data_IF_742777899973
#
_entry.id   IF_742777899973
#
_cell.length_a   1.000
_cell.length_b   1.000
_cell.length_c   1.000
_cell.angle_alpha   90.00
_cell.angle_beta   90.00
_cell.angle_gamma   90.00
#
_symmetry.space_group_name_H-M   'P 1'
#
loop_
_entity.id
_entity.type
_entity.pdbx_description
1 polymer ?
#
# COMPACT_ATOMS: atom_id res chain seq x y z
N UNK A 1 43.01 -62.13 65.38
CA UNK A 1 41.94 -63.43 65.59
C UNK A 1 41.25 -62.99 64.70
N UNK A 2 41.10 -64.28 62.99
CA UNK A 2 40.70 -64.99 62.31
C UNK A 2 39.95 -63.46 61.38
N UNK A 3 41.02 -64.06 60.06
CA UNK A 3 40.55 -63.77 58.61
C UNK A 3 39.37 -64.47 58.41
N UNK A 4 39.38 -65.16 57.04
CA UNK A 4 39.00 -64.38 55.82
C UNK A 4 37.54 -64.87 54.97
N UNK A 5 37.62 -64.78 53.71
CA UNK A 5 36.48 -65.35 52.25
C UNK A 5 35.01 -64.59 52.35
N UNK A 6 34.76 -64.52 50.96
CA UNK A 6 34.70 -65.09 49.55
C UNK A 6 32.99 -65.16 49.60
N UNK A 7 32.64 -65.38 48.17
CA UNK A 7 31.40 -65.50 47.44
C UNK A 7 29.91 -65.51 48.42
N UNK A 8 28.85 -65.17 47.34
CA UNK A 8 28.50 -65.57 45.66
C UNK A 8 26.79 -65.57 45.62
N UNK A 9 26.10 -64.73 45.22
CA UNK A 9 24.69 -65.27 44.23
C UNK A 9 23.92 -64.59 44.89
N UNK A 10 22.20 -64.26 45.21
CA UNK A 10 21.64 -64.52 43.71
C UNK A 10 20.60 -63.58 43.29
N UNK A 11 20.04 -63.33 42.29
CA UNK A 11 18.76 -63.37 41.84
C UNK A 11 18.10 -61.69 42.24
N UNK A 12 17.45 -61.04 40.81
CA UNK A 12 16.94 -60.31 41.32
C UNK A 12 16.43 -59.36 40.03
N UNK A 13 15.26 -59.97 39.49
CA UNK A 13 14.92 -59.03 37.50
C UNK A 13 14.95 -57.91 37.11
N UNK A 14 15.66 -57.86 35.89
CA UNK A 14 15.20 -56.99 35.13
C UNK A 14 13.99 -56.30 34.92
N UNK A 15 14.15 -55.18 35.73
CA UNK A 15 12.43 -54.20 35.23
C UNK A 15 13.17 -52.90 34.65
N UNK A 16 12.90 -52.57 33.51
CA UNK A 16 12.87 -51.19 32.13
C UNK A 16 12.90 -50.35 33.05
N UNK A 17 13.56 -49.11 33.53
CA UNK A 17 12.93 -47.98 33.81
C UNK A 17 12.80 -47.06 32.87
N UNK A 18 11.20 -47.57 32.17
CA UNK A 18 11.13 -46.08 31.70
C UNK A 18 11.15 -44.67 32.28
N UNK A 19 11.90 -43.82 31.48
CA UNK A 19 11.80 -42.49 31.61
C UNK A 19 10.18 -41.98 31.32
N UNK A 20 9.53 -41.39 32.23
CA UNK A 20 8.28 -40.97 31.47
C UNK A 20 9.25 -38.85 31.28
N UNK A 21 8.95 -39.04 29.60
CA UNK A 21 9.19 -37.55 29.05
C UNK A 21 8.32 -36.90 29.47
N UNK A 22 8.93 -35.52 30.64
CA UNK A 22 7.76 -34.47 30.46
C UNK A 22 7.76 -33.77 29.20
N UNK A 23 6.28 -33.15 28.81
CA UNK A 23 6.16 -32.49 28.21
C UNK A 23 5.73 -31.24 28.25
N UNK A 24 6.83 -29.79 28.48
CA UNK A 24 6.58 -28.78 28.60
C UNK A 24 7.62 -27.98 28.33
N UNK A 25 7.90 -27.36 27.47
CA UNK A 25 9.05 -25.95 27.28
C UNK A 25 8.66 -25.16 26.14
N UNK A 26 7.92 -26.06 24.87
CA UNK A 26 7.85 -25.27 23.80
C UNK A 26 6.38 -24.71 23.43
N UNK A 27 5.60 -24.22 24.55
CA UNK A 27 4.48 -23.44 24.26
C UNK A 27 4.31 -21.73 24.88
N UNK A 28 5.17 -21.82 25.68
CA UNK A 28 5.49 -20.38 26.60
C UNK A 28 5.64 -19.35 25.56
N UNK A 29 7.12 -19.63 24.94
CA UNK A 29 7.82 -18.89 24.05
C UNK A 29 6.95 -18.42 22.77
N UNK A 30 6.17 -19.23 22.29
CA UNK A 30 5.66 -18.62 21.16
C UNK A 30 4.54 -17.88 21.33
N UNK A 31 3.88 -18.04 22.66
CA UNK A 31 2.65 -16.99 23.30
C UNK A 31 3.00 -15.43 23.37
N UNK A 32 4.24 -15.39 23.88
CA UNK A 32 4.94 -14.07 24.18
C UNK A 32 5.55 -13.51 22.49
N UNK A 33 5.92 -14.06 22.02
CA UNK A 33 6.55 -13.63 20.31
C UNK A 33 5.33 -13.52 19.65
N UNK A 34 4.28 -14.01 19.49
CA UNK A 34 3.09 -14.32 18.87
C UNK A 34 2.57 -12.86 19.44
N UNK A 35 2.14 -12.28 20.18
CA UNK A 35 1.93 -10.85 20.82
C UNK A 35 2.42 -9.89 20.22
N UNK A 36 3.99 -10.12 20.09
CA UNK A 36 4.74 -8.96 19.69
C UNK A 36 4.30 -8.90 18.60
N UNK A 37 4.69 -10.03 17.38
CA UNK A 37 4.10 -10.07 16.06
C UNK A 37 2.34 -9.37 15.60
N UNK A 38 1.71 -9.81 16.10
CA UNK A 38 0.33 -9.47 16.30
C UNK A 38 0.20 -7.63 16.56
N UNK A 39 0.76 -6.88 17.75
CA UNK A 39 1.01 -5.62 17.54
C UNK A 39 1.52 -4.89 16.73
N UNK A 40 2.50 -5.24 16.06
CA UNK A 40 3.15 -5.09 14.62
C UNK A 40 2.40 -5.02 13.56
N UNK A 41 1.52 -6.06 13.37
CA UNK A 41 0.59 -5.70 12.38
C UNK A 41 -0.54 -5.54 12.67
N UNK A 42 -1.31 -5.17 13.72
CA UNK A 42 -2.23 -4.58 14.34
C UNK A 42 -2.62 -2.97 13.74
N UNK A 43 -2.03 -2.84 13.15
CA UNK A 43 -1.93 -0.87 12.21
C UNK A 43 -2.94 -0.55 11.49
N UNK A 44 -3.85 -1.38 11.51
CA UNK A 44 -5.73 -1.33 10.56
C UNK A 44 -6.66 -0.73 12.03
N UNK A 45 -6.86 0.47 11.20
CA UNK A 45 -8.27 1.08 11.96
C UNK A 45 -9.64 0.72 11.71
N UNK A 46 -9.86 -0.07 12.77
CA UNK A 46 -11.35 0.55 13.16
C UNK A 46 -11.69 1.71 13.87
N UNK A 47 -12.34 2.44 13.12
CA UNK A 47 -12.69 4.11 13.53
C UNK A 47 -14.00 4.72 13.01
N UNK A 48 -15.06 4.04 13.03
CA UNK A 48 -15.99 5.19 13.91
C UNK A 48 -17.44 4.47 14.39
N UNK A 49 -17.54 4.64 15.36
CA UNK A 49 -18.85 4.78 16.30
C UNK A 49 -19.78 5.93 15.89
N UNK A 50 -20.93 5.97 15.63
CA UNK A 50 -21.73 7.00 15.00
C UNK A 50 -22.44 7.51 16.17
N UNK A 51 -22.22 9.03 16.12
CA UNK A 51 -22.70 9.94 17.24
C UNK A 51 -23.51 10.73 16.12
N UNK A 52 -24.64 10.76 15.52
CA UNK A 52 -25.61 11.37 15.28
C UNK A 52 -25.93 12.90 15.88
N UNK A 53 -25.86 14.39 15.58
CA UNK A 53 -26.58 15.09 16.11
C UNK A 53 -26.10 16.49 15.84
N UNK A 54 -26.01 17.04 14.46
CA UNK A 54 -26.51 18.61 14.12
C UNK A 54 -26.93 18.92 12.86
N UNK A 55 -28.13 19.42 12.85
CA UNK A 55 -28.79 20.07 11.44
C UNK A 55 -28.32 21.29 11.31
N UNK A 56 -27.97 21.71 10.66
CA UNK A 56 -27.74 23.26 10.21
C UNK A 56 -28.33 23.24 8.51
N UNK A 57 -28.69 24.42 8.38
CA UNK A 57 -29.43 24.73 7.18
C UNK A 57 -28.11 25.43 5.89
N UNK A 58 -28.88 25.31 4.47
CA UNK A 58 -28.00 25.48 3.34
C UNK A 58 -27.93 27.09 3.18
N UNK A 59 -26.96 28.08 2.39
CA UNK A 59 -27.58 28.56 2.29
C UNK A 59 -27.37 28.67 0.51
N UNK A 60 -27.32 29.20 -0.06
CA UNK A 60 -27.65 29.19 -1.76
C UNK A 60 -26.60 30.17 -1.80
N UNK A 61 -25.63 29.66 -2.78
CA UNK A 61 -24.65 30.89 -3.53
C UNK A 61 -24.81 30.90 -4.98
N UNK A 62 -25.00 31.85 -5.36
CA UNK A 62 -25.43 33.29 -6.38
C UNK A 62 -24.43 32.52 -7.42
N UNK A 63 -24.92 32.21 -8.87
CA UNK A 63 -24.13 31.94 -9.90
C UNK A 63 -23.31 33.32 -10.51
N UNK A 64 -22.16 33.48 -10.81
CA UNK A 64 -20.99 34.37 -11.27
C UNK A 64 -19.83 33.63 -12.12
N UNK A 65 -20.47 34.17 -13.48
CA UNK A 65 -19.17 33.75 -14.57
C UNK A 65 -18.06 34.33 -14.21
N UNK A 66 -16.83 33.25 -14.41
CA UNK A 66 -15.88 33.77 -14.42
C UNK A 66 -15.19 34.42 -16.20
N UNK A 67 -14.43 35.29 -15.81
CA UNK A 67 -13.52 35.74 -17.72
C UNK A 67 -13.32 34.58 -18.34
N UNK A 68 -13.55 35.02 -19.68
CA UNK A 68 -12.76 33.90 -20.59
C UNK A 68 -11.13 33.97 -20.83
N UNK A 69 -10.07 33.33 -20.56
CA UNK A 69 -9.18 33.39 -21.22
C UNK A 69 -8.85 32.78 -22.28
N UNK A 70 -8.94 33.03 -23.64
CA UNK A 70 -8.39 33.01 -25.09
C UNK A 70 -7.24 32.23 -24.84
N UNK A 71 -7.07 31.49 -25.10
CA UNK A 71 -5.23 30.77 -25.46
C UNK A 71 -5.35 29.34 -26.79
N UNK A 72 -5.25 30.38 -27.92
CA UNK A 72 -5.54 29.68 -29.39
C UNK A 72 -4.56 28.56 -29.22
N UNK A 73 -5.38 26.95 -29.04
CA UNK A 73 -4.43 26.59 -30.27
C UNK A 73 -4.77 26.08 -30.85
N UNK A 74 -4.06 25.69 -32.28
CA UNK A 74 -4.32 25.98 -33.94
C UNK A 74 -4.76 24.15 -33.76
N UNK A 75 -5.95 24.39 -35.02
CA UNK A 75 -6.40 23.02 -35.50
C UNK A 75 -7.60 22.34 -35.58
N UNK A 76 -8.23 22.76 -36.24
CA UNK A 76 -9.17 21.92 -37.09
C UNK A 76 -10.30 20.81 -36.73
N UNK A 77 -11.82 21.27 -36.42
CA UNK A 77 -12.57 20.12 -36.72
C UNK A 77 -12.67 19.67 -37.90
N UNK A 78 -12.53 18.02 -38.02
CA UNK A 78 -12.65 17.34 -38.77
C UNK A 78 -13.07 15.66 -38.10
N UNK A 79 -13.44 14.56 -39.05
CA UNK A 79 -14.02 13.47 -38.15
C UNK A 79 -13.80 12.72 -37.57
N UNK A 80 -14.68 12.13 -36.62
CA UNK A 80 -14.70 11.56 -35.29
C UNK A 80 -14.23 10.08 -35.69
N UNK A 81 -13.40 9.07 -35.01
CA UNK A 81 -13.63 7.79 -34.08
C UNK A 81 -11.90 7.01 -33.76
N UNK A 82 -11.37 6.88 -35.39
CA UNK A 82 -9.74 6.36 -34.73
C UNK A 82 -8.13 6.69 -34.80
N UNK A 83 -8.59 8.02 -35.10
CA UNK A 83 -7.39 8.86 -35.06
C UNK A 83 -7.19 9.05 -33.23
N UNK A 84 -7.78 9.37 -32.58
CA UNK A 84 -8.31 9.37 -30.85
C UNK A 84 -7.53 8.36 -30.22
N UNK A 85 -8.04 7.35 -30.59
CA UNK A 85 -7.14 6.51 -30.12
C UNK A 85 -5.50 6.26 -30.20
N UNK A 86 -5.40 6.41 -31.57
CA UNK A 86 -3.76 6.62 -31.82
C UNK A 86 -3.08 8.09 -31.11
N UNK A 87 -3.59 8.68 -30.65
CA UNK A 87 -3.22 10.20 -30.52
C UNK A 87 -3.01 9.78 -28.94
N UNK A 88 -4.48 8.91 -27.99
CA UNK A 88 -3.67 8.85 -26.86
C UNK A 88 -2.99 7.57 -26.46
N UNK A 89 -2.39 6.98 -27.10
CA UNK A 89 -0.97 6.28 -27.04
C UNK A 89 0.27 6.97 -27.94
N UNK A 90 0.37 7.54 -28.78
CA UNK A 90 1.33 8.67 -29.33
C UNK A 90 1.72 9.65 -28.09
N UNK A 91 1.39 10.28 -27.21
CA UNK A 91 1.27 11.00 -26.22
C UNK A 91 1.96 10.38 -24.86
N UNK A 92 2.11 8.95 -24.89
CA UNK A 92 2.76 7.96 -23.98
C UNK A 92 3.94 7.56 -24.57
N UNK A 93 4.71 7.98 -25.97
CA UNK A 93 6.01 6.91 -26.34
C UNK A 93 7.24 8.58 -26.67
N UNK A 94 6.79 9.89 -26.75
CA UNK A 94 7.71 10.81 -26.62
C UNK A 94 7.65 11.72 -25.60
N UNK A 95 9.42 11.32 -24.70
CA UNK A 95 9.97 11.87 -23.59
C UNK A 95 8.39 13.32 -23.52
N UNK A 96 8.33 14.10 -23.23
CA UNK A 96 7.69 14.82 -22.98
C UNK A 96 8.34 16.13 -23.18
N UNK A 97 8.04 17.25 -24.24
CA UNK A 97 8.91 18.13 -24.67
C UNK A 97 9.15 18.88 -23.38
N UNK A 98 10.66 18.40 -23.17
CA UNK A 98 10.95 19.04 -21.87
C UNK A 98 11.45 20.65 -21.91
N UNK A 99 9.95 21.25 -21.32
CA UNK A 99 9.81 22.83 -21.65
C UNK A 99 11.39 23.83 -20.75
N UNK A 100 12.03 22.77 -20.12
CA UNK A 100 12.83 23.65 -19.19
C UNK A 100 14.17 22.55 -19.19
N UNK A 101 15.60 22.85 -18.94
CA UNK A 101 16.56 22.51 -18.91
C UNK A 101 16.93 21.34 -17.96
N UNK A 102 17.45 20.12 -18.82
CA UNK A 102 17.27 18.64 -18.35
C UNK A 102 17.87 18.89 -16.65
N UNK A 103 19.29 19.70 -16.47
CA UNK A 103 19.33 19.95 -14.98
C UNK A 103 18.53 20.37 -14.21
N UNK A 104 17.56 21.58 -14.51
CA UNK A 104 16.75 21.75 -13.50
C UNK A 104 15.54 20.99 -13.54
N UNK A 105 15.61 20.43 -14.13
CA UNK A 105 14.47 19.27 -13.96
C UNK A 105 14.79 18.47 -13.13
N UNK A 106 16.30 17.44 -12.93
CA UNK A 106 16.49 16.60 -12.27
C UNK A 106 17.23 17.61 -10.55
N UNK A 107 17.33 18.94 -10.70
CA UNK A 107 17.52 19.78 -9.84
C UNK A 107 16.55 19.30 -8.87
N UNK A 108 14.99 19.59 -9.59
CA UNK A 108 13.42 19.76 -8.68
C UNK A 108 13.14 18.28 -8.20
N UNK A 109 14.00 17.11 -9.50
CA UNK A 109 13.33 15.78 -8.23
C UNK A 109 13.64 15.77 -7.36
N UNK A 110 15.29 15.57 -7.31
CA UNK A 110 16.53 16.05 -5.55
C UNK A 110 15.37 16.81 -4.94
N UNK A 111 15.13 17.61 -4.94
CA UNK A 111 14.96 18.79 -3.86
C UNK A 111 13.35 17.98 -3.24
N UNK A 112 12.14 17.75 -4.11
CA UNK A 112 11.32 17.32 -4.02
C UNK A 112 11.76 16.09 -3.20
N UNK A 113 12.54 15.15 -3.48
CA UNK A 113 12.78 13.36 -2.65
C UNK A 113 13.63 14.05 -1.37
N UNK A 114 14.30 15.17 -1.20
CA UNK A 114 14.83 15.55 -0.14
C UNK A 114 13.85 16.37 1.03
N UNK A 115 12.50 17.19 0.20
CA UNK A 115 11.80 17.37 1.19
C UNK A 115 10.46 16.43 1.80
N UNK A 116 10.41 15.45 0.42
CA UNK A 116 9.37 14.07 1.18
C UNK A 116 9.73 13.20 1.65
N UNK A 117 11.24 12.72 1.86
CA UNK A 117 11.17 11.56 2.67
C UNK A 117 12.32 12.56 4.37
N UNK A 118 12.86 13.55 4.06
CA UNK A 118 13.05 14.62 4.95
C UNK A 118 12.20 14.68 6.24
N UNK A 119 10.70 15.33 5.53
CA UNK A 119 9.52 15.52 6.54
C UNK A 119 9.09 14.07 7.03
N UNK A 120 9.13 12.89 6.18
CA UNK A 120 8.27 11.85 6.63
C UNK A 120 9.03 11.09 7.71
N UNK A 121 10.74 10.96 7.60
CA UNK A 121 11.29 10.28 8.15
C UNK A 121 11.57 11.05 9.44
N UNK A 122 11.45 12.42 9.63
CA UNK A 122 11.26 13.36 10.67
C UNK A 122 10.24 12.58 11.44
N UNK A 123 9.15 13.26 11.25
CA UNK A 123 7.94 12.40 11.45
C UNK A 123 8.12 10.96 11.99
N UNK A 124 8.35 9.84 11.53
CA UNK A 124 8.13 8.51 11.48
C UNK A 124 9.45 8.32 13.18
N UNK A 125 10.51 8.73 13.13
CA UNK A 125 12.03 8.59 13.69
C UNK A 125 11.59 9.41 14.67
N UNK A 126 11.25 10.75 14.73
CA UNK A 126 10.90 11.79 16.22
C UNK A 126 9.52 10.89 16.80
N UNK A 127 8.31 10.60 16.14
CA UNK A 127 7.65 10.20 16.80
C UNK A 127 6.98 8.83 16.97
N UNK A 128 7.26 8.05 15.54
CA UNK A 128 6.87 6.06 15.74
C UNK A 128 7.92 5.97 16.30
N UNK A 129 9.13 5.50 16.39
CA UNK A 129 10.10 5.47 16.66
C UNK A 129 9.90 5.22 18.32
N UNK A 130 10.08 5.90 18.86
CA UNK A 130 9.93 6.25 20.39
C UNK A 130 8.76 5.10 20.80
N UNK A 131 7.30 5.39 20.41
CA UNK A 131 6.44 4.75 20.55
C UNK A 131 6.31 3.21 20.20
N UNK A 132 6.98 3.02 18.92
CA UNK A 132 7.17 1.47 18.78
C UNK A 132 8.63 1.05 20.22
N UNK A 133 9.36 1.61 20.53
CA UNK A 133 9.95 0.93 22.10
C UNK A 133 9.68 1.24 22.86
N UNK A 134 8.43 1.46 23.24
CA UNK A 134 7.94 1.71 23.88
C UNK A 134 7.04 0.52 24.46
N UNK A 135 6.84 -0.24 25.07
CA UNK A 135 6.06 -1.63 25.30
C UNK A 135 4.79 -1.45 26.38
N UNK A 136 4.85 -0.02 27.04
CA UNK A 136 3.40 0.12 27.73
C UNK A 136 2.79 1.27 27.13
N UNK A 137 2.92 1.69 25.80
CA UNK A 137 2.32 2.96 25.02
C UNK A 137 1.10 2.31 24.84
N UNK A 138 -0.06 3.09 24.78
CA UNK A 138 -1.12 2.46 23.46
C UNK A 138 -1.03 3.07 21.99
N UNK A 139 -0.20 2.04 21.99
CA UNK A 139 0.50 1.96 20.61
C UNK A 139 -0.66 2.09 19.31
N UNK A 140 -1.46 1.84 19.17
CA UNK A 140 -2.31 1.11 18.03
C UNK A 140 -2.75 2.75 17.61
N UNK A 141 -3.23 3.49 18.13
CA UNK A 141 -4.83 4.33 17.57
C UNK A 141 -3.47 5.55 17.04
N UNK A 142 -2.24 5.61 17.56
CA UNK A 142 -1.56 7.03 17.66
C UNK A 142 -0.73 6.82 16.64
N UNK A 143 -0.37 5.37 16.22
CA UNK A 143 0.79 5.27 15.55
C UNK A 143 -0.19 5.84 13.93
N UNK A 144 -1.51 4.81 13.84
CA UNK A 144 -1.91 5.14 12.92
C UNK A 144 -1.80 6.59 11.86
N UNK A 145 -2.17 7.55 13.50
CA UNK A 145 -2.24 9.25 12.46
C UNK A 145 -0.46 9.86 12.39
N UNK A 146 0.40 9.35 13.28
CA UNK A 146 1.92 9.65 12.65
C UNK A 146 2.30 9.03 11.34
N UNK A 147 1.50 7.89 10.76
CA UNK A 147 1.34 7.12 9.29
C UNK A 147 0.83 7.96 8.42
N UNK A 148 -0.42 8.46 9.06
CA UNK A 148 -1.58 9.04 7.97
C UNK A 148 -0.75 10.40 7.87
N UNK A 149 0.06 11.06 8.80
CA UNK A 149 0.23 12.21 8.59
C UNK A 149 1.65 12.17 7.99
N UNK A 150 2.37 11.30 8.01
CA UNK A 150 3.34 11.24 6.94
C UNK A 150 2.90 11.26 4.96
N UNK A 151 1.63 10.95 4.77
CA UNK A 151 0.88 11.06 3.42
C UNK A 151 1.06 12.43 2.75
N UNK A 152 0.77 13.17 4.09
CA UNK A 152 0.97 14.26 3.15
C UNK A 152 2.17 14.52 2.81
N UNK A 153 2.64 14.33 3.24
CA UNK A 153 4.81 14.76 2.75
C UNK A 153 4.79 14.98 1.57
N UNK A 154 4.66 13.95 1.08
CA UNK A 154 4.80 14.64 -0.76
C UNK A 154 3.89 15.60 -1.29
N UNK A 155 2.74 16.02 -0.77
CA UNK A 155 2.08 16.74 -1.38
C UNK A 155 2.85 18.01 -1.25
N UNK A 156 3.29 18.03 0.16
CA UNK A 156 3.74 19.43 0.54
C UNK A 156 5.16 19.62 0.60
N UNK A 157 5.84 18.84 -0.31
CA UNK A 157 6.95 18.46 -0.68
C UNK A 157 6.75 19.38 -2.24
N UNK A 158 5.46 19.07 -3.11
CA UNK A 158 5.64 20.11 -4.49
C UNK A 158 5.71 21.13 -4.07
N UNK A 159 4.78 21.48 -3.00
CA UNK A 159 4.82 23.30 -2.77
C UNK A 159 5.94 23.35 -2.43
N UNK A 160 6.79 23.44 -1.32
CA UNK A 160 8.16 23.46 -1.27
C UNK A 160 9.68 23.59 -2.02
N UNK A 161 8.87 22.50 -2.88
CA UNK A 161 9.86 22.53 -4.18
C UNK A 161 9.60 23.80 -5.16
N UNK A 162 8.34 24.00 -5.30
CA UNK A 162 7.85 24.71 -6.37
C UNK A 162 8.57 26.52 -6.11
N UNK A 163 8.58 26.50 -4.37
CA UNK A 163 8.86 28.01 -3.94
C UNK A 163 10.46 27.70 -3.89
N UNK A 164 11.38 26.87 -3.55
CA UNK A 164 12.59 26.87 -3.75
C UNK A 164 13.41 27.03 -5.19
N UNK A 165 11.98 26.47 -6.50
CA UNK A 165 12.74 26.27 -7.58
C UNK A 165 12.42 27.68 -8.07
N UNK A 166 11.51 28.22 -7.82
CA UNK A 166 10.42 29.51 -8.45
C UNK A 166 10.02 28.90 -9.42
N UNK A 167 9.45 27.44 -9.59
CA UNK A 167 8.47 26.96 -10.59
C UNK A 167 6.80 27.75 -10.54
N UNK A 168 6.63 28.36 -11.89
CA UNK A 168 5.54 28.67 -12.12
C UNK A 168 4.43 28.14 -12.75
N UNK A 169 5.09 26.77 -13.55
CA UNK A 169 4.47 25.83 -14.30
C UNK A 169 3.17 25.81 -13.36
N UNK A 170 1.43 25.68 -13.85
CA UNK A 170 0.52 25.36 -13.18
C UNK A 170 0.14 24.16 -12.89
N UNK A 171 -0.08 23.25 -11.65
CA UNK A 171 -0.11 22.30 -11.58
C UNK A 171 -1.29 21.68 -12.30
N UNK A 172 -0.99 20.81 -13.76
CA UNK A 172 -1.77 20.00 -14.15
C UNK A 172 -2.40 18.82 -13.25
N UNK A 173 -3.51 18.40 -13.70
CA UNK A 173 -4.42 17.13 -13.62
C UNK A 173 -5.20 16.85 -12.14
N UNK A 174 -5.21 17.81 -10.90
CA UNK A 174 -6.19 17.70 -10.49
C UNK A 174 -7.73 17.52 -10.81
N UNK A 175 -7.93 18.15 -11.90
CA UNK A 175 -9.58 17.84 -12.37
C UNK A 175 -9.10 17.33 -13.74
N UNK A 176 -10.35 16.00 -14.11
CA UNK A 176 -10.45 15.83 -15.50
C UNK A 176 -10.73 16.77 -16.60
N UNK A 177 -10.01 16.75 -17.11
CA UNK A 177 -10.22 17.96 -18.66
C UNK A 177 -11.43 16.86 -19.35
N UNK A 178 -11.60 15.83 -19.20
CA UNK A 178 -12.75 15.37 -20.18
C UNK A 178 -13.29 13.80 -19.67
N UNK A 179 -14.38 14.40 -18.42
CA UNK A 179 -14.90 13.41 -17.61
C UNK A 179 -15.19 11.97 -18.43
N UNK A 180 -16.05 12.27 -19.72
CA UNK A 180 -17.20 11.82 -20.19
C UNK A 180 -16.34 10.59 -21.12
N UNK A 181 -15.06 10.93 -21.12
CA UNK A 181 -14.18 10.04 -21.94
C UNK A 181 -12.92 8.87 -20.89
N UNK A 182 -13.19 9.83 -19.65
CA UNK A 182 -11.99 9.25 -18.94
C UNK A 182 -13.06 8.02 -17.15
N UNK A 183 -14.25 8.53 -17.34
CA UNK A 183 -15.10 7.85 -16.31
C UNK A 183 -14.45 6.08 -16.50
N UNK A 184 -13.91 5.56 -17.18
CA UNK A 184 -13.95 4.32 -17.39
C UNK A 184 -12.35 3.76 -16.84
N UNK A 185 -11.72 4.70 -16.32
CA UNK A 185 -10.51 4.83 -15.85
C UNK A 185 -10.66 4.89 -13.72
N UNK A 186 -11.57 5.81 -13.54
CA UNK A 186 -12.21 5.87 -12.05
C UNK A 186 -12.95 4.87 -12.06
N UNK A 187 -13.33 3.83 -12.64
CA UNK A 187 -14.06 2.65 -12.41
C UNK A 187 -13.25 1.50 -12.27
N UNK A 188 -12.03 1.78 -13.00
CA UNK A 188 -11.23 0.85 -12.92
C UNK A 188 -10.13 0.98 -11.76
N UNK A 189 -10.39 1.80 -11.69
CA UNK A 189 -9.73 2.65 -10.15
C UNK A 189 -10.33 1.70 -9.08
N UNK A 190 -11.18 2.20 -8.76
CA UNK A 190 -12.50 1.44 -7.79
C UNK A 190 -11.67 0.59 -7.63
N UNK A 191 -12.38 -0.52 -8.78
CA UNK A 191 -13.11 -2.04 -8.81
C UNK A 191 -11.27 -2.94 -9.10
N UNK A 192 -10.38 -2.43 -9.84
CA UNK A 192 -9.28 -3.25 -10.01
C UNK A 192 -8.60 -3.91 -8.74
N UNK A 193 -8.40 -2.93 -8.08
CA UNK A 193 -7.53 -3.55 -6.81
C UNK A 193 -8.10 -4.51 -6.33
N UNK A 194 -9.07 -4.12 -5.85
CA UNK A 194 -10.56 -4.81 -5.07
C UNK A 194 -10.39 -5.86 -5.76
N UNK A 195 -10.53 -6.44 -7.06
CA UNK A 195 -10.61 -7.80 -7.32
C UNK A 195 -9.24 -8.52 -7.27
N UNK A 196 -7.58 -7.71 -7.65
CA UNK A 196 -6.74 -8.15 -7.52
C UNK A 196 -6.30 -8.75 -6.58
N UNK A 197 -7.14 -7.94 -5.14
CA UNK A 197 -6.32 -8.24 -4.01
C UNK A 197 -6.74 -9.20 -3.43
N UNK A 198 -7.95 -9.58 -3.70
CA UNK A 198 -9.28 -10.66 -3.46
C UNK A 198 -8.59 -12.55 -4.35
N UNK A 199 -8.31 -11.98 -5.40
CA UNK A 199 -7.84 -12.91 -6.76
C UNK A 199 -6.80 -13.42 -5.86
N UNK A 200 -5.46 -12.37 -5.45
CA UNK A 200 -4.38 -13.01 -4.93
C UNK A 200 -4.53 -13.74 -3.28
N UNK A 201 -5.56 -13.41 -2.52
CA UNK A 201 -6.16 -14.25 -1.78
C UNK A 201 -6.34 -15.42 -1.76
N UNK A 202 -7.35 -15.91 -2.98
CA UNK A 202 -7.51 -17.20 -3.29
C UNK A 202 -6.64 -17.73 -3.50
N UNK A 203 -5.54 -17.07 -4.42
CA UNK A 203 -4.63 -17.96 -4.81
C UNK A 203 -3.77 -18.37 -3.56
N UNK A 204 -3.30 -17.64 -2.68
CA UNK A 204 -2.62 -18.16 -1.36
C UNK A 204 -3.56 -19.04 -0.51
N UNK A 205 -4.77 -19.22 -0.73
CA UNK A 205 -5.36 -20.02 0.24
C UNK A 205 -5.52 -21.29 -0.74
N UNK A 206 -5.82 -21.27 -2.60
CA UNK A 206 -5.24 -22.58 -2.81
C UNK A 206 -4.01 -23.03 -2.84
N UNK A 207 -3.24 -22.60 -2.62
CA UNK A 207 -1.76 -23.49 -2.00
C UNK A 207 -1.75 -23.87 -1.11
N UNK A 208 -2.27 -23.31 -0.04
CA UNK A 208 -2.68 -23.34 1.37
C UNK A 208 -3.60 -23.46 2.43
N UNK A 209 -4.61 -24.87 1.82
CA UNK A 209 -5.62 -24.57 2.14
C UNK A 209 -6.32 -24.35 3.95
N UNK A 210 -4.76 -25.18 4.64
CA UNK A 210 -5.10 -25.28 5.85
C UNK A 210 -4.74 -23.87 6.43
N UNK A 211 -4.18 -22.83 6.04
CA UNK A 211 -4.27 -21.66 5.91
C UNK A 211 -5.85 -20.92 6.19
N UNK A 212 -6.69 -21.67 5.77
CA UNK A 212 -8.21 -21.09 5.42
C UNK A 212 -8.81 -21.15 6.87
N UNK A 213 -9.60 -19.71 7.07
CA UNK A 213 -10.62 -19.71 8.02
C UNK A 213 -11.66 -18.82 7.70
N UNK A 214 -12.70 -19.92 7.51
CA UNK A 214 -14.03 -19.12 6.58
C UNK A 214 -14.60 -18.70 8.20
N UNK A 215 -14.38 -18.87 9.03
CA UNK A 215 -15.77 -18.18 10.14
C UNK A 215 -14.42 -17.17 11.46
N UNK A 216 -13.50 -16.46 10.41
CA UNK A 216 -12.36 -15.63 10.66
C UNK A 216 -12.02 -15.69 12.29
N UNK A 217 -12.22 -16.70 12.76
CA UNK A 217 -11.66 -16.91 13.91
C UNK A 217 -10.54 -16.33 15.05
N UNK A 218 -9.52 -16.65 14.05
CA UNK A 218 -8.09 -16.14 14.14
C UNK A 218 -8.13 -14.46 14.15
N UNK A 219 -8.95 -13.79 13.13
CA UNK A 219 -9.34 -12.58 13.06
C UNK A 219 -9.87 -11.68 14.65
N UNK A 220 -11.37 -12.58 14.76
CA UNK A 220 -11.78 -12.01 15.72
C UNK A 220 -11.01 -12.46 17.25
N UNK A 221 -10.32 -13.49 17.29
CA UNK A 221 -9.38 -13.50 18.76
C UNK A 221 -8.17 -12.52 18.68
N UNK A 222 -7.90 -12.19 17.74
CA UNK A 222 -6.36 -11.09 17.20
C UNK A 222 -7.54 -9.63 17.59
N UNK A 223 -8.76 -9.12 17.27
CA UNK A 223 -9.10 -8.17 17.51
C UNK A 223 -9.74 -7.88 18.82
N UNK A 224 -10.18 -9.24 19.87
CA UNK A 224 -10.52 -9.32 21.27
C UNK A 224 -9.51 -8.93 21.76
N UNK A 225 -8.07 -9.44 21.40
CA UNK A 225 -7.03 -9.65 22.26
C UNK A 225 -6.57 -7.85 22.12
N UNK A 226 -6.86 -7.49 21.26
CA UNK A 226 -6.66 -5.88 21.02
C UNK A 226 -7.47 -4.90 21.77
N UNK A 227 -8.93 -5.30 22.35
CA UNK A 227 -9.70 -4.55 22.70
C UNK A 227 -9.74 -4.54 24.17
N UNK A 228 -9.49 -5.63 24.62
CA UNK A 228 -9.01 -6.30 26.27
C UNK A 228 -8.46 -4.45 26.93
N UNK A 229 -7.81 -4.23 26.42
CA UNK A 229 -7.06 -3.03 27.16
C UNK A 229 -7.85 -2.01 27.01
N UNK A 230 -9.20 -1.79 26.57
CA UNK A 230 -10.39 -0.57 26.40
C UNK A 230 -11.95 -0.73 27.19
N UNK A 231 -12.02 -2.26 26.92
CA UNK A 231 -13.54 -2.66 27.08
C UNK A 231 -12.92 -3.75 27.99
N UNK A 232 -14.51 -4.03 29.02
CA UNK A 232 -13.86 -5.55 30.29
C UNK A 232 -14.70 -6.36 29.61
N UNK A 233 -14.05 -7.53 29.37
CA UNK A 233 -14.24 -8.71 28.45
C UNK A 233 -15.58 -9.50 28.21
N UNK A 234 -16.02 -8.73 29.53
CA UNK A 234 -17.58 -9.53 29.65
C UNK A 234 -18.64 -9.26 28.68
N UNK A 235 -18.38 -7.70 27.82
CA UNK A 235 -19.60 -6.82 27.19
C UNK A 235 -20.08 -7.37 25.77
N UNK A 236 -18.90 -7.95 25.34
CA UNK A 236 -19.01 -8.27 23.63
C UNK A 236 -18.56 -9.84 23.17
N UNK A 237 -19.71 -10.63 22.71
CA UNK A 237 -19.62 -12.11 22.35
C UNK A 237 -18.86 -11.81 20.80
N UNK A 238 -18.01 -12.94 20.96
CA UNK A 238 -17.57 -13.46 19.55
C UNK A 238 -18.31 -13.61 18.52
N UNK A 239 -19.95 -13.36 18.19
CA UNK A 239 -20.49 -13.56 17.31
C UNK A 239 -20.82 -12.10 17.29
N UNK A 240 -20.88 -11.04 18.20
CA UNK A 240 -20.87 -9.84 18.06
C UNK A 240 -19.56 -9.08 16.97
N UNK A 241 -18.56 -9.61 17.41
CA UNK A 241 -17.28 -9.06 17.07
C UNK A 241 -17.29 -9.62 15.83
N UNK A 242 -17.63 -11.01 15.57
CA UNK A 242 -17.56 -11.56 13.73
C UNK A 242 -18.84 -11.03 13.43
N UNK A 243 -19.53 -10.38 13.68
CA UNK A 243 -20.21 -9.56 12.89
C UNK A 243 -20.15 -8.08 12.40
N UNK A 244 -19.35 -8.13 13.45
CA UNK A 244 -18.84 -6.19 13.15
C UNK A 244 -17.49 -6.63 12.33
N UNK A 245 -16.99 -7.89 12.36
CA UNK A 245 -15.77 -7.92 11.11
C UNK A 245 -16.53 -8.26 9.71
N UNK A 246 -17.41 -8.93 9.33
CA UNK A 246 -18.20 -9.10 8.60
C UNK A 246 -18.62 -7.83 8.10
N UNK A 247 -19.05 -6.96 8.96
CA UNK A 247 -19.63 -5.61 8.51
C UNK A 247 -18.60 -4.73 8.04
N UNK A 248 -17.27 -4.58 8.33
CA UNK A 248 -15.96 -4.06 7.77
C UNK A 248 -15.95 -4.61 6.48
N UNK A 249 -16.01 -5.48 5.75
CA UNK A 249 -16.20 -5.94 4.32
C UNK A 249 -17.08 -5.06 3.36
N UNK A 250 -18.09 -4.69 3.95
CA UNK A 250 -19.07 -3.66 3.36
C UNK A 250 -18.61 -2.13 3.60
N UNK A 251 -17.51 -2.07 4.43
CA UNK A 251 -16.92 -0.88 4.28
C UNK A 251 -15.77 -0.64 3.23
N UNK A 252 -15.23 -2.00 2.72
CA UNK A 252 -14.31 -1.78 2.00
C UNK A 252 -14.62 -1.39 0.88
N UNK A 253 -15.64 -1.58 -0.12
CA UNK A 253 -16.34 -1.17 -0.83
C UNK A 253 -16.77 0.74 -1.15
N UNK A 254 -16.05 0.75 -0.10
CA UNK A 254 -16.40 2.58 0.25
C UNK A 254 -15.16 3.12 1.03
N UNK A 255 -13.89 2.11 0.67
CA UNK A 255 -12.24 2.65 1.34
C UNK A 255 -11.90 3.95 0.53
N UNK A 256 -12.36 3.96 -1.27
CA UNK A 256 -11.70 4.98 -2.09
C UNK A 256 -12.08 6.20 -1.30
N UNK A 257 -12.78 6.44 -1.08
CA UNK A 257 -13.76 7.77 0.04
C UNK A 257 -13.38 7.82 1.14
N UNK A 258 -13.11 6.83 2.20
CA UNK A 258 -12.30 6.88 3.37
C UNK A 258 -10.53 7.27 3.15
N UNK A 259 -10.12 7.25 2.74
CA UNK A 259 -9.02 6.92 2.25
C UNK A 259 -8.45 7.98 1.32
N UNK A 260 -9.48 8.97 0.99
CA UNK A 260 -9.55 10.24 -0.23
C UNK A 260 -8.65 11.06 0.64
N UNK A 261 -8.43 11.60 1.36
CA UNK A 261 -7.37 12.57 1.76
C UNK A 261 -6.00 12.25 1.87
N UNK A 262 -5.75 11.55 2.63
CA UNK A 262 -4.34 10.94 2.99
C UNK A 262 -4.00 10.29 1.58
N UNK A 263 -4.77 9.80 0.65
CA UNK A 263 -4.17 9.07 -0.88
C UNK A 263 -3.98 9.94 -2.02
N UNK A 264 -4.87 11.13 -1.62
CA UNK A 264 -4.19 12.34 -2.02
C UNK A 264 -3.24 13.22 -1.85
N UNK A 265 -2.82 13.27 -0.62
CA UNK A 265 -1.58 14.11 -0.44
C UNK A 265 -0.31 13.32 -0.96
N UNK A 266 -0.04 11.99 -1.00
CA UNK A 266 0.43 11.10 -1.68
C UNK A 266 0.56 10.70 -3.12
N UNK A 267 -0.34 11.12 -3.83
CA UNK A 267 -0.86 10.45 -4.86
C UNK A 267 -0.25 12.03 -5.63
N UNK A 268 -0.95 13.32 -5.33
CA UNK A 268 -0.45 14.49 -5.70
C UNK A 268 1.06 14.79 -5.93
N UNK A 269 1.90 14.26 -4.83
CA UNK A 269 3.49 14.38 -5.09
C UNK A 269 3.91 13.27 -6.13
N UNK A 270 3.82 11.68 -5.78
CA UNK A 270 4.07 10.84 -6.66
C UNK A 270 3.84 10.96 -8.11
N UNK A 271 2.38 10.91 -8.14
CA UNK A 271 1.94 10.70 -9.61
C UNK A 271 1.42 12.01 -10.25
N UNK A 272 1.27 13.15 -9.40
CA UNK A 272 0.64 14.65 -9.84
C UNK A 272 2.00 15.30 -10.07
N UNK A 273 3.74 15.22 -9.40
CA UNK A 273 4.61 15.96 -9.69
C UNK A 273 5.80 15.31 -10.21
N UNK A 274 6.53 14.13 -9.40
CA UNK A 274 7.54 13.33 -9.69
C UNK A 274 7.06 12.83 -10.68
N UNK A 275 6.55 11.72 -11.23
CA UNK A 275 6.06 11.16 -12.11
C UNK A 275 5.96 11.90 -13.67
N UNK A 276 5.57 12.81 -13.57
CA UNK A 276 5.74 13.73 -14.56
C UNK A 276 7.00 14.20 -14.99
N UNK A 277 8.19 14.79 -14.12
CA UNK A 277 9.04 15.36 -13.86
C UNK A 277 9.96 14.49 -14.57
N UNK A 278 9.83 13.06 -14.03
CA UNK A 278 10.57 11.80 -14.60
C UNK A 278 9.85 11.21 -15.81
N UNK A 279 9.33 11.12 -16.50
CA UNK A 279 8.83 11.86 -17.72
C UNK A 279 9.67 12.53 -18.95
N UNK A 280 9.85 13.64 -18.61
CA UNK A 280 10.45 15.02 -19.21
C UNK A 280 12.01 14.21 -19.17
N UNK A 281 12.45 13.22 -18.38
CA UNK A 281 14.24 13.00 -18.60
C UNK A 281 14.01 11.35 -18.99
N UNK A 282 13.44 10.84 -18.70
CA UNK A 282 13.43 8.84 -18.79
C UNK A 282 12.62 8.65 -19.84
N UNK A 283 12.92 7.81 -20.48
CA UNK A 283 11.99 6.77 -21.11
C UNK A 283 10.76 6.07 -20.17
N UNK A 284 9.54 5.57 -20.40
CA UNK A 284 8.52 5.45 -19.82
C UNK A 284 8.49 4.27 -18.74
N UNK A 285 9.60 3.17 -19.40
CA UNK A 285 10.22 1.81 -18.51
C UNK A 285 10.87 2.44 -17.13
N UNK A 286 12.12 3.20 -17.43
CA UNK A 286 12.91 4.45 -16.46
C UNK A 286 12.09 4.62 -15.19
N UNK A 287 11.14 5.50 -15.49
CA UNK A 287 10.34 6.52 -14.91
C UNK A 287 9.48 5.57 -14.05
N UNK A 288 8.90 4.72 -14.49
CA UNK A 288 8.21 3.80 -13.76
C UNK A 288 8.84 3.02 -13.01
N UNK A 289 9.99 2.16 -13.24
CA UNK A 289 10.77 1.85 -12.03
C UNK A 289 11.68 2.83 -11.16
N UNK A 290 12.06 3.68 -11.18
CA UNK A 290 12.75 4.78 -10.58
C UNK A 290 11.70 5.30 -9.96
N UNK A 291 10.51 5.98 -10.23
CA UNK A 291 9.10 6.06 -9.37
C UNK A 291 8.64 5.30 -8.52
N UNK A 292 8.50 4.14 -8.98
CA UNK A 292 8.48 2.88 -7.85
C UNK A 292 9.59 2.96 -6.19
N UNK A 293 10.99 2.39 -7.04
CA UNK A 293 11.87 2.91 -6.14
C UNK A 293 11.72 4.11 -5.33
N UNK A 294 11.64 5.14 -5.27
CA UNK A 294 11.79 6.05 -4.77
C UNK A 294 10.42 6.32 -3.61
N UNK A 295 9.25 5.63 -4.09
CA UNK A 295 8.27 5.38 -2.98
C UNK A 295 8.41 4.06 -2.12
N UNK A 296 9.06 3.33 -2.62
CA UNK A 296 9.31 2.36 -1.79
C UNK A 296 10.44 2.93 -0.54
N UNK A 297 11.68 3.75 -1.22
CA UNK A 297 12.43 3.84 -0.45
C UNK A 297 12.00 5.30 0.98
N UNK A 298 10.92 5.37 0.33
CA UNK A 298 10.13 6.61 1.29
C UNK A 298 9.78 6.06 2.39
N UNK A 299 9.06 4.64 2.29
CA UNK A 299 8.61 3.89 3.22
C UNK A 299 9.35 2.96 4.70
N UNK A 300 11.00 3.64 3.91
CA UNK A 300 12.32 2.44 4.71
C UNK A 300 11.87 2.57 5.78
N UNK A 301 11.81 3.74 6.80
CA UNK A 301 11.99 4.06 8.17
C UNK A 301 10.10 3.05 8.87
N UNK A 302 9.55 3.49 8.31
CA UNK A 302 8.32 2.52 9.03
C UNK A 302 8.44 0.59 8.75
N UNK A 303 8.76 0.64 7.52
CA UNK A 303 9.37 -0.85 6.91
C UNK A 303 10.01 -1.29 8.14
N UNK A 304 11.07 -0.58 8.48
CA UNK A 304 12.22 -1.12 9.56
C UNK A 304 11.77 -1.54 10.64
N UNK A 305 10.31 -0.28 11.29
CA UNK A 305 9.75 -0.73 12.49
C UNK A 305 8.78 -1.97 12.28
N UNK A 306 8.66 -2.31 11.03
CA UNK A 306 7.63 -4.02 11.28
C UNK A 306 6.72 -3.55 10.23
N UNK A 307 6.26 -2.32 9.72
CA UNK A 307 4.74 -2.21 9.00
C UNK A 307 5.45 -2.96 7.54
N UNK A 308 3.83 -3.79 7.52
CA UNK A 308 3.86 -4.90 6.41
C UNK A 308 4.88 -6.04 6.56
N UNK A 309 5.58 -6.24 7.08
CA UNK A 309 7.31 -7.34 6.80
C UNK A 309 7.11 -7.68 8.06
N UNK A 310 6.74 -7.08 8.96
CA UNK A 310 7.26 -7.27 11.08
C UNK A 310 8.93 -6.95 10.81
N UNK A 311 9.39 -7.50 11.87
CA UNK A 311 10.78 -7.65 12.37
C UNK A 311 11.57 -9.12 12.26
N UNK A 312 10.86 -10.36 12.46
CA UNK A 312 10.99 -11.32 12.36
C UNK A 312 11.37 -12.14 10.99
N UNK A 313 12.59 -11.61 10.40
CA UNK A 313 13.07 -12.22 8.89
C UNK A 313 14.45 -12.46 8.65
N UNK A 314 15.17 -13.67 8.34
CA UNK A 314 16.69 -13.63 8.11
C UNK A 314 17.76 -12.47 7.88
N UNK A 315 16.97 -11.49 6.87
CA UNK A 315 17.22 -10.00 6.11
C UNK A 315 17.06 -8.99 6.78
N UNK A 316 16.19 -8.87 8.07
CA UNK A 316 15.66 -7.50 8.90
C UNK A 316 17.21 -6.43 8.42
N UNK A 317 16.44 -5.36 8.70
CA UNK A 317 15.08 -4.71 7.72
C UNK A 317 15.22 -4.49 6.20
N UNK A 318 16.82 -5.14 5.48
CA UNK A 318 16.50 -4.52 4.15
C UNK A 318 15.91 -5.29 3.17
N UNK A 319 15.75 -6.74 4.10
CA UNK A 319 14.59 -7.54 3.05
C UNK A 319 13.07 -7.12 2.66
N UNK A 320 12.96 -6.57 3.56
CA UNK A 320 11.37 -5.48 3.69
C UNK A 320 11.18 -4.49 3.02
N UNK A 321 12.82 -3.83 3.09
CA UNK A 321 12.42 -2.33 2.55
C UNK A 321 12.89 -2.75 0.83
N UNK A 322 13.48 -3.62 0.76
CA UNK A 322 13.69 -4.01 -1.07
C UNK A 322 12.25 -4.60 -1.65
N UNK A 323 11.40 -5.69 -0.78
CA UNK A 323 9.89 -6.03 -1.37
C UNK A 323 9.17 -4.75 -1.07
N UNK A 324 9.01 -4.38 -0.36
CA UNK A 324 8.33 -3.02 -0.66
C UNK A 324 8.64 -2.09 -1.92
N UNK A 325 10.17 -1.63 -2.28
CA UNK A 325 10.21 -1.31 -3.11
C UNK A 325 9.99 -1.85 -4.68
N UNK A 326 9.49 -3.24 -4.72
CA UNK A 326 9.37 -4.24 -5.74
C UNK A 326 7.67 -3.80 -5.96
N UNK A 327 7.13 -4.01 -4.15
CA UNK A 327 5.63 -3.92 -4.43
C UNK A 327 5.29 -2.47 -5.14
N UNK A 328 6.00 -1.06 -4.26
CA UNK A 328 5.66 0.06 -5.07
C UNK A 328 5.69 0.35 -6.43
N UNK A 329 6.75 -0.72 -6.88
CA UNK A 329 7.05 -0.39 -8.05
C UNK A 329 5.87 -1.16 -8.93
N UNK A 330 5.29 -2.34 -8.89
CA UNK A 330 4.14 -2.88 -9.62
C UNK A 330 2.78 -2.16 -8.87
N UNK A 331 2.49 -1.82 -8.44
CA UNK A 331 1.90 -1.13 -8.50
C UNK A 331 1.99 0.57 -8.72
N UNK A 332 2.85 1.13 -8.38
CA UNK A 332 3.25 1.97 -9.32
C UNK A 332 2.72 2.12 -10.89
N UNK A 333 3.62 1.14 -11.30
CA UNK A 333 2.41 1.30 -12.44
C UNK A 333 1.49 1.03 -13.13
N UNK A 334 0.51 0.03 -11.99
CA UNK A 334 -0.84 0.80 -12.21
C UNK A 334 -1.34 2.13 -12.17
N UNK A 335 -1.16 2.69 -10.81
CA UNK A 335 -1.19 4.17 -10.54
C UNK A 335 -0.71 5.07 -11.63
N UNK A 336 0.11 4.76 -12.01
CA UNK A 336 0.64 5.44 -13.27
C UNK A 336 0.16 5.78 -14.34
N UNK A 337 -0.33 4.39 -14.52
CA UNK A 337 -1.50 4.10 -16.04
C UNK A 337 -2.51 4.86 -15.97
N UNK A 338 -3.56 4.78 -14.53
CA UNK A 338 -4.72 5.30 -14.53
C UNK A 338 -4.53 6.71 -14.41
N UNK A 339 -3.78 7.28 -13.82
CA UNK A 339 -2.96 8.79 -13.88
C UNK A 339 -3.01 9.18 -15.19
N UNK A 340 -2.09 8.51 -16.00
CA UNK A 340 -1.56 9.09 -17.38
C UNK A 340 -2.52 9.02 -18.74
N UNK A 341 -3.09 8.01 -18.32
CA UNK A 341 -5.25 7.71 -19.34
C UNK A 341 -6.20 8.77 -18.96
N UNK A 342 -5.90 8.92 -17.80
CA UNK A 342 -7.17 9.41 -17.64
C UNK A 342 -6.45 11.43 -17.59
N UNK A 343 -5.29 11.55 -17.18
CA UNK A 343 -4.66 13.38 -17.23
C UNK A 343 -5.23 13.87 -16.09
N UNK A 344 -5.42 12.95 -14.93
CA UNK A 344 -5.85 13.50 -13.91
C UNK A 344 -5.09 12.41 -12.69
N UNK A 345 -4.60 13.02 -11.44
CA UNK A 345 -4.43 12.19 -10.55
C UNK A 345 -5.45 11.44 -9.39
N UNK A 346 -6.70 11.75 -9.36
CA UNK A 346 -8.15 11.50 -8.93
C UNK A 346 -8.52 9.35 -9.01
N UNK A 347 -7.66 8.92 -10.70
CA UNK A 347 -7.83 7.41 -10.48
C UNK A 347 -7.00 6.82 -9.45
N UNK A 348 -5.86 7.44 -9.42
CA UNK A 348 -4.77 6.71 -8.44
C UNK A 348 -5.23 7.21 -7.36
N UNK A 349 -5.38 8.21 -6.78
CA UNK A 349 -6.00 8.64 -5.36
C UNK A 349 -7.39 7.96 -4.81
N UNK A 350 -8.11 7.12 -5.70
CA UNK A 350 -9.02 5.80 -5.56
C UNK A 350 -8.85 4.93 -5.69
N UNK A 351 -8.06 4.36 -6.53
CA UNK A 351 -6.76 2.95 -6.39
C UNK A 351 -5.91 2.58 -5.16
N UNK A 352 -5.34 4.11 -5.03
CA UNK A 352 -4.26 3.89 -3.47
C UNK A 352 -5.06 3.69 -2.39
N UNK A 353 -6.26 3.97 -2.41
CA UNK A 353 -7.02 4.32 -1.47
C UNK A 353 -8.01 3.01 -1.08
N UNK A 354 -8.51 2.03 -2.31
CA UNK A 354 -8.76 1.03 -2.44
C UNK A 354 -7.62 -0.26 -2.02
N UNK A 355 -6.77 -0.12 -2.82
CA UNK A 355 -5.33 -1.32 -2.77
C UNK A 355 -4.97 -0.94 -0.59
N UNK A 356 -5.14 0.38 -0.04
CA UNK A 356 -4.90 0.12 1.66
C UNK A 356 -6.03 -0.37 1.95
N UNK A 357 -7.63 0.61 1.53
CA UNK A 357 -8.75 -0.35 2.20
C UNK A 357 -8.92 -1.75 2.43
N UNK A 358 -8.70 -2.45 1.09
CA UNK A 358 -8.69 -3.52 1.18
C UNK A 358 -7.25 -4.59 1.79
N UNK A 359 -6.19 -3.73 2.39
CA UNK A 359 -4.45 -4.65 2.37
C UNK A 359 -5.13 -5.82 3.29
N UNK A 360 -5.70 -5.56 3.85
CA UNK A 360 -6.31 -6.48 5.54
C UNK A 360 -7.44 -7.93 5.19
N UNK A 361 -8.07 -7.60 3.63
CA UNK A 361 -8.77 -8.35 3.38
C UNK A 361 -8.52 -9.97 3.55
N UNK A 362 -7.53 -10.23 2.72
CA UNK A 362 -6.67 -11.59 3.04
C UNK A 362 -6.14 -12.21 5.02
N UNK A 363 -5.93 -11.80 5.64
CA UNK A 363 -6.62 -11.81 7.01
C UNK A 363 -7.83 -12.07 7.78
N UNK A 364 -8.82 -11.67 6.75
CA UNK A 364 -9.54 -12.15 7.62
C UNK A 364 -10.32 -13.31 7.19
N UNK A 365 -9.64 -14.12 6.79
CA UNK A 365 -9.89 -15.53 6.26
C UNK A 365 -8.95 -16.94 6.47
N UNK A 366 -7.61 -15.71 7.21
CA UNK A 366 -6.79 -16.35 7.36
C UNK A 366 -6.40 -17.09 9.34
N UNK A 367 -5.64 -18.46 9.35
CA UNK A 367 -5.61 -19.27 10.53
C UNK A 367 -4.86 -18.87 11.28
N UNK A 368 -3.88 -18.15 10.55
CA UNK A 368 -2.65 -17.11 11.10
C UNK A 368 -2.42 -15.83 10.44
N UNK A 369 -1.19 -15.17 10.74
CA UNK A 369 -0.98 -13.61 9.93
C UNK A 369 -0.40 -14.03 8.26
N UNK A 370 -0.07 -15.32 8.34
CA UNK A 370 0.79 -15.86 7.27
C UNK A 370 2.21 -15.40 7.81
N UNK A 371 2.99 -15.59 5.91
CA UNK A 371 4.18 -15.45 5.75
C UNK A 371 4.01 -14.06 5.16
N UNK A 372 4.46 -12.41 5.59
CA UNK A 372 4.02 -11.53 4.69
C UNK A 372 4.67 -11.03 3.60
N UNK A 373 6.06 -12.20 3.18
CA UNK A 373 6.39 -12.11 1.82
C UNK A 373 5.67 -13.06 0.79
N UNK A 374 4.95 -13.82 1.57
CA UNK A 374 4.24 -14.89 0.81
C UNK A 374 2.81 -14.65 0.70
N UNK A 375 1.85 -14.30 1.47
CA UNK A 375 0.42 -13.78 1.60
C UNK A 375 0.28 -14.18 3.51
N UNK A 376 -1.63 -13.77 3.51
CA UNK A 376 -2.42 -13.93 2.68
C UNK A 376 -2.50 -12.35 2.29
N UNK A 377 -1.42 -11.64 2.79
CA UNK A 377 -1.41 -10.00 2.69
C UNK A 377 -1.19 -9.55 0.58
N UNK A 378 -2.11 -8.73 0.54
CA UNK A 378 -1.24 -8.30 -0.89
C UNK A 378 0.44 -7.85 -1.08
N UNK A 379 1.05 -7.56 -0.21
CA UNK A 379 2.67 -7.25 -0.13
C UNK A 379 2.90 -8.78 -0.48
N UNK A 380 2.76 -9.64 -0.15
CA UNK A 380 3.51 -11.06 -0.40
C UNK A 380 2.95 -11.22 -2.00
N UNK A 381 4.09 -12.37 -2.50
CA UNK A 381 3.58 -12.68 -4.03
C UNK A 381 2.49 -13.78 -4.15
N UNK A 382 1.85 -14.45 -3.05
CA UNK A 382 0.70 -15.24 -3.65
C UNK A 382 -0.64 -14.04 -3.40
N UNK A 383 -0.10 -13.96 -2.20
CA UNK A 383 -1.56 -13.07 -1.45
C UNK A 383 -1.76 -11.91 -3.01
N UNK A 384 -0.40 -11.48 -3.15
CA UNK A 384 -0.20 -10.08 -3.90
C UNK A 384 -0.23 -10.47 -5.92
N UNK A 385 -0.73 -11.65 -6.18
CA UNK A 385 -0.64 -12.12 -7.40
C UNK A 385 -1.20 -11.24 -8.07
N UNK A 386 -2.82 -10.98 -8.06
CA UNK A 386 -3.52 -10.13 -8.92
C UNK A 386 -3.11 -8.70 -8.92
N UNK A 387 -2.18 -8.27 -7.70
CA UNK A 387 -1.72 -6.78 -8.36
C UNK A 387 -0.51 -6.81 -8.87
N UNK A 388 0.07 -8.15 -8.80
CA UNK A 388 1.47 -8.07 -9.88
C UNK A 388 0.65 -8.50 -11.18
N UNK A 389 -0.30 -9.05 -11.87
CA UNK A 389 -0.30 -8.98 -12.69
C UNK A 389 -1.15 -8.34 -12.84
N UNK A 390 -1.88 -7.17 -12.79
CA UNK A 390 -2.68 -5.82 -13.19
C UNK A 390 -1.40 -4.67 -13.22
N UNK A 391 -0.10 -5.14 -12.33
CA UNK A 391 1.40 -3.96 -12.63
C UNK A 391 1.71 -3.84 -13.66
N UNK A 392 1.83 -5.24 -14.07
CA UNK A 392 2.65 -6.08 -15.34
C UNK A 392 1.74 -5.20 -16.56
N UNK A 393 0.87 -5.67 -16.79
CA UNK A 393 -0.69 -5.49 -17.74
C UNK A 393 -0.30 -3.84 -17.71
N UNK A 394 -0.35 -3.15 -16.76
CA UNK A 394 -0.45 -1.71 -16.84
C UNK A 394 0.84 -1.23 -17.33
N UNK A 395 2.25 -1.80 -17.18
CA UNK A 395 3.54 -1.69 -17.61
C UNK A 395 3.26 -1.69 -18.42
N UNK A 396 3.19 -3.15 -19.68
CA UNK A 396 3.13 -3.29 -20.57
C UNK A 396 2.47 -2.27 -21.43
N UNK A 397 0.68 -2.17 -21.44
CA UNK A 397 0.24 -1.15 -21.84
C UNK A 397 0.73 0.12 -21.75
N UNK A 398 1.39 0.86 -20.87
CA UNK A 398 2.78 2.24 -21.13
C UNK A 398 3.74 1.84 -22.20
N UNK A 399 4.38 0.89 -22.10
CA UNK A 399 5.93 0.78 -22.78
C UNK A 399 5.47 0.15 -24.12
N UNK A 400 4.25 -0.36 -24.57
CA UNK A 400 4.07 -0.96 -25.83
C UNK A 400 3.96 0.44 -26.91
N UNK A 401 5.01 0.32 -27.71
CA UNK A 401 4.57 0.83 -28.98
C UNK A 401 3.86 1.10 -29.64
N UNK A 402 2.86 2.24 -30.48
CA UNK A 402 2.05 2.06 -31.24
C UNK A 402 2.27 1.63 -32.68
N UNK A 403 1.71 0.36 -33.35
CA UNK A 403 2.33 0.31 -34.98
C UNK A 403 2.38 1.58 -35.71
N UNK A 404 1.66 2.70 -35.53
CA UNK A 404 1.74 3.63 -36.60
C UNK A 404 2.79 4.71 -36.07
N UNK A 405 4.02 4.51 -34.98
CA UNK A 405 4.84 5.03 -34.94
C UNK A 405 6.35 4.28 -35.66
N UNK A 406 6.08 3.16 -35.28
CA UNK A 406 6.82 1.79 -36.34
C UNK A 406 7.16 2.03 -38.11
N UNK A 407 5.91 2.78 -38.49
CA UNK A 407 5.76 2.68 -40.02
C UNK A 407 6.21 4.17 -40.14
N UNK A 408 6.65 5.11 -39.56
CA UNK A 408 7.25 6.60 -39.69
C UNK A 408 9.07 5.98 -39.81
N UNK A 409 9.26 5.07 -38.98
CA UNK A 409 10.96 4.75 -38.92
C UNK A 409 11.38 4.20 -40.56
N UNK A 410 10.40 2.48 -40.88
CA UNK A 410 10.89 1.69 -41.96
C UNK A 410 10.48 3.27 -43.20
N UNK A 411 9.42 4.20 -43.10
CA UNK A 411 9.06 5.15 -44.16
C UNK A 411 10.71 5.95 -44.43
N UNK A 412 11.58 6.47 -43.34
CA UNK A 412 12.70 7.34 -43.24
C UNK A 412 13.72 6.47 -43.73
N UNK A 413 14.07 5.13 -44.03
CA UNK A 413 14.75 4.40 -44.16
C UNK A 413 15.10 4.34 -45.58
#
# INVERSE_FOLDING_TARGET
>A
MTGPARGAGASGHTRERFFPMRPTLLHAESSHSQRKCGAVNAWWPTAWGLNENRGMDTPSFDRQTPPEYHYAAPYSTGPHTAANHAAANDAAEQPWPATEPRSLILRRIVVFCLFAFGMAWALWFGMLYPMASDSSAPLASSAVLFLTLGMFTPALSVILTRLVTREKTPLAWIRPRQFSRTWPYYVLAWFAPLVAIVAGAFVYFAVFPQEFDALSSYFVQTQRAAIHGSVPQSTISDDQLRAAVWGQLALVLIAPVMNFVPCFGEEWGWRGYLLLKLREVFSMPVTLFVSGVIWGLWHAPIIALGHNYGTYYPTYPWGGILAMCVFTTVIGAFLSYVTLRSGSVLPAVFAHGMINGAAGFGLLFSASFGDPFIGPIPTGILGGAGLILLGIVSFILLTRRSPAAQGSEHAQG
#
